data_IF_336024539996
#
_entry.id   IF_336024539996
#
_cell.length_a   1.000
_cell.length_b   1.000
_cell.length_c   1.000
_cell.angle_alpha   90.00
_cell.angle_beta   90.00
_cell.angle_gamma   90.00
#
_symmetry.space_group_name_H-M   'P 1'
#
loop_
_entity.id
_entity.type
_entity.pdbx_description
1 polymer ?
#
# COMPACT_ATOMS: atom_id res chain seq x y z
N UNK A 1 -71.18 4.54 24.87
CA UNK A 1 -70.35 4.30 23.54
C UNK A 1 -69.47 5.43 23.36
N UNK A 2 -68.42 5.31 23.57
CA UNK A 2 -67.23 6.42 22.91
C UNK A 2 -65.99 5.65 22.95
N UNK A 3 -65.39 5.61 21.91
CA UNK A 3 -64.41 5.05 21.11
C UNK A 3 -63.18 5.83 21.59
N UNK A 4 -61.74 5.57 21.79
CA UNK A 4 -61.29 6.33 22.06
C UNK A 4 -60.10 5.71 21.67
N UNK A 5 -59.38 6.67 20.15
CA UNK A 5 -58.42 6.22 19.41
C UNK A 5 -57.24 6.44 19.83
N UNK A 6 -56.12 5.10 19.75
CA UNK A 6 -55.00 5.78 20.40
C UNK A 6 -53.85 5.82 18.75
N UNK A 7 -53.83 7.06 18.59
CA UNK A 7 -52.93 6.96 17.56
C UNK A 7 -51.23 6.62 17.93
N UNK A 8 -50.94 5.64 17.53
CA UNK A 8 -49.61 5.54 17.83
C UNK A 8 -48.27 5.88 16.24
N UNK A 9 -47.96 7.08 16.84
CA UNK A 9 -46.79 7.46 15.85
C UNK A 9 -45.64 6.67 16.48
N UNK A 10 -45.47 5.54 15.37
CA UNK A 10 -44.38 5.26 15.32
C UNK A 10 -43.39 6.11 14.74
N UNK A 11 -42.13 6.49 15.17
CA UNK A 11 -41.30 7.12 14.59
C UNK A 11 -40.03 6.47 13.42
N UNK A 12 -39.73 6.34 12.71
CA UNK A 12 -38.98 5.80 11.84
C UNK A 12 -37.77 6.52 12.38
N UNK A 13 -36.72 5.70 13.15
CA UNK A 13 -35.47 6.13 13.49
C UNK A 13 -33.98 5.97 12.57
N UNK A 14 -34.43 7.08 11.50
CA UNK A 14 -33.56 6.68 10.55
C UNK A 14 -32.13 6.88 11.28
N UNK A 15 -31.56 6.11 11.63
CA UNK A 15 -29.86 5.91 11.66
C UNK A 15 -29.51 5.79 10.25
N UNK A 16 -29.12 7.07 10.73
CA UNK A 16 -27.65 7.66 9.10
C UNK A 16 -26.11 7.18 9.79
N UNK A 17 -25.87 6.12 9.38
CA UNK A 17 -24.39 5.07 9.98
C UNK A 17 -23.23 6.18 9.13
N UNK A 18 -23.26 7.50 9.36
CA UNK A 18 -22.20 7.96 9.09
C UNK A 18 -20.62 7.55 9.45
N UNK A 19 -20.32 6.87 8.82
CA UNK A 19 -18.79 6.46 8.73
C UNK A 19 -18.04 7.73 9.10
N UNK A 20 -17.82 8.03 10.06
CA UNK A 20 -17.06 9.03 10.92
C UNK A 20 -15.42 9.34 10.45
N UNK A 21 -15.23 9.77 9.50
CA UNK A 21 -13.61 10.45 9.14
C UNK A 21 -13.32 11.09 10.29
N UNK A 22 -12.33 10.56 10.61
CA UNK A 22 -11.34 10.70 11.95
C UNK A 22 -11.02 12.23 11.62
N UNK A 23 -11.39 13.37 13.01
CA UNK A 23 -11.35 14.72 12.38
C UNK A 23 -9.89 14.49 12.69
N UNK A 24 -9.11 15.31 11.94
CA UNK A 24 -7.78 15.09 11.56
C UNK A 24 -7.40 15.79 12.78
N UNK A 25 -6.74 15.14 13.71
CA UNK A 25 -5.74 15.64 14.92
C UNK A 25 -4.39 15.96 13.84
N UNK A 26 -4.51 17.14 13.95
CA UNK A 26 -3.34 17.90 13.89
C UNK A 26 -2.19 17.39 15.03
N UNK A 27 -1.81 16.17 14.28
CA UNK A 27 -0.77 15.69 15.59
C UNK A 27 0.39 17.20 15.80
N UNK A 28 0.61 17.44 15.97
CA UNK A 28 2.10 18.46 16.10
C UNK A 28 2.87 17.05 16.56
N UNK A 29 3.35 17.17 15.77
CA UNK A 29 4.55 16.20 14.99
C UNK A 29 5.92 17.15 15.83
N UNK A 30 6.67 17.37 16.48
CA UNK A 30 7.40 18.18 16.16
C UNK A 30 8.13 18.00 14.57
N UNK A 31 8.59 19.19 14.35
CA UNK A 31 8.89 18.84 12.92
C UNK A 31 10.04 17.75 12.61
N UNK A 32 9.69 16.99 11.85
CA UNK A 32 10.81 16.14 11.39
C UNK A 32 11.63 16.40 10.40
N UNK A 33 12.98 16.65 10.38
CA UNK A 33 13.58 17.10 9.26
C UNK A 33 13.69 17.17 7.95
N UNK A 34 12.79 17.90 7.29
CA UNK A 34 12.35 18.04 6.13
C UNK A 34 13.42 17.47 5.14
N UNK A 35 13.32 16.73 4.40
CA UNK A 35 14.22 16.08 3.22
C UNK A 35 13.96 17.20 2.39
N UNK A 36 15.23 17.91 2.45
CA UNK A 36 15.33 19.06 1.07
C UNK A 36 16.20 18.51 0.14
N UNK A 37 15.87 18.71 -1.06
CA UNK A 37 16.76 18.42 -2.49
C UNK A 37 18.05 18.24 -2.15
N UNK A 38 18.81 19.55 -1.29
CA UNK A 38 20.21 19.08 -0.51
C UNK A 38 20.47 18.28 0.61
N UNK A 39 20.26 17.89 1.70
CA UNK A 39 20.34 16.50 2.20
C UNK A 39 19.86 15.32 1.46
N UNK A 40 18.91 15.42 0.33
CA UNK A 40 19.12 14.24 -0.34
C UNK A 40 20.32 14.05 -1.29
N UNK A 41 20.81 14.89 -1.75
CA UNK A 41 22.17 14.73 -3.01
C UNK A 41 22.95 14.70 -1.55
N UNK A 42 23.24 15.19 -0.45
CA UNK A 42 24.28 15.03 0.73
C UNK A 42 24.30 13.15 1.05
N UNK A 43 23.02 12.79 0.97
CA UNK A 43 22.57 11.39 1.41
C UNK A 43 23.43 10.61 0.23
N UNK A 44 22.71 10.98 -1.14
CA UNK A 44 23.31 10.43 -1.95
C UNK A 44 24.97 10.13 -2.32
N UNK A 45 25.32 11.04 -2.14
CA UNK A 45 27.01 11.69 -1.77
C UNK A 45 27.63 10.08 -0.87
N UNK A 46 26.98 10.09 0.20
CA UNK A 46 27.64 9.22 1.54
C UNK A 46 27.35 7.73 0.51
N UNK A 47 25.81 7.74 0.10
CA UNK A 47 26.43 6.22 -0.34
C UNK A 47 26.83 6.15 -1.30
N UNK A 48 28.38 7.17 -2.33
CA UNK A 48 29.54 6.31 -2.79
C UNK A 48 30.25 6.95 -2.39
N UNK A 49 30.53 7.23 -1.18
CA UNK A 49 32.02 6.99 -0.30
C UNK A 49 31.75 6.06 0.47
N UNK A 50 32.98 4.90 0.21
CA UNK A 50 33.18 3.58 0.47
C UNK A 50 33.95 3.96 1.91
N UNK A 51 33.98 5.08 2.87
CA UNK A 51 34.16 5.20 4.33
C UNK A 51 33.28 5.18 5.03
N UNK A 52 31.78 5.88 4.26
CA UNK A 52 30.67 5.38 5.36
C UNK A 52 30.02 4.10 5.12
N UNK A 53 29.86 3.74 4.48
CA UNK A 53 29.66 1.84 4.05
C UNK A 53 29.54 1.26 5.29
N UNK A 54 28.13 0.64 5.54
CA UNK A 54 28.09 -0.17 6.09
C UNK A 54 28.69 -1.74 5.39
N UNK A 55 30.04 -1.78 5.86
CA UNK A 55 30.78 -2.91 5.22
C UNK A 55 30.23 -4.39 5.62
N UNK A 56 29.17 -4.49 6.89
CA UNK A 56 29.05 -5.45 7.82
C UNK A 56 27.94 -5.74 6.81
N UNK A 57 26.69 -5.26 7.03
CA UNK A 57 25.83 -5.32 6.45
C UNK A 57 25.55 -5.37 5.23
N UNK A 58 26.76 -4.62 4.09
CA UNK A 58 26.80 -5.23 2.66
C UNK A 58 27.35 -6.92 2.69
N UNK A 59 28.12 -7.21 3.33
CA UNK A 59 28.94 -8.82 3.49
C UNK A 59 27.36 -9.76 3.58
N UNK A 60 26.24 -9.29 4.40
CA UNK A 60 25.46 -10.47 5.04
C UNK A 60 24.70 -9.91 3.69
N UNK A 61 23.90 -9.15 2.93
CA UNK A 61 23.54 -8.96 1.80
C UNK A 61 24.10 -9.87 0.96
N UNK A 62 25.22 -9.98 0.51
CA UNK A 62 25.73 -10.86 -0.13
C UNK A 62 25.18 -12.36 -0.29
N UNK A 63 26.29 -12.28 1.52
CA UNK A 63 25.91 -14.03 1.57
C UNK A 63 24.41 -14.69 1.66
N UNK A 64 23.14 -13.59 1.91
CA UNK A 64 22.02 -13.67 2.15
C UNK A 64 21.43 -14.39 0.48
N UNK A 65 21.99 -13.17 -0.53
CA UNK A 65 21.91 -13.59 -2.21
C UNK A 65 21.84 -14.15 -2.29
N UNK A 66 23.38 -14.84 -2.01
CA UNK A 66 24.03 -16.36 -2.58
C UNK A 66 23.09 -17.38 -2.07
N UNK A 67 22.35 -17.45 -0.64
CA UNK A 67 21.43 -18.30 -0.42
C UNK A 67 20.18 -18.09 -1.10
N UNK A 68 19.33 -17.14 -1.16
CA UNK A 68 18.12 -16.86 -2.15
C UNK A 68 18.07 -16.50 -2.93
N UNK A 69 19.63 -16.91 -4.26
CA UNK A 69 19.04 -16.01 -5.31
C UNK A 69 17.98 -16.32 -6.02
N UNK A 70 17.27 -17.52 -5.73
CA UNK A 70 16.21 -17.91 -6.99
C UNK A 70 14.92 -16.96 -6.52
N UNK A 71 14.99 -16.90 -5.14
CA UNK A 71 13.62 -15.62 -4.53
C UNK A 71 13.72 -14.65 -5.26
N UNK A 72 15.46 -13.92 -5.09
CA UNK A 72 15.41 -12.45 -5.62
C UNK A 72 15.47 -12.16 -6.87
N UNK A 73 15.56 -13.41 -7.51
CA UNK A 73 15.30 -13.55 -9.04
C UNK A 73 14.30 -13.56 -9.68
N UNK A 74 12.66 -13.84 -9.04
CA UNK A 74 11.36 -14.06 -8.74
C UNK A 74 10.98 -13.01 -8.86
N UNK A 75 11.33 -11.55 -8.21
CA UNK A 75 10.45 -10.73 -8.26
C UNK A 75 10.62 -9.70 -9.43
N UNK A 76 10.17 -8.70 -10.13
CA UNK A 76 10.18 -8.12 -11.45
C UNK A 76 11.10 -7.59 -11.63
N UNK A 77 12.13 -6.96 -10.02
CA UNK A 77 13.62 -6.15 -10.47
C UNK A 77 14.12 -7.32 -9.88
N UNK A 78 15.71 -7.70 -10.19
CA UNK A 78 16.37 -9.18 -9.61
C UNK A 78 17.44 -8.02 -8.17
N UNK A 79 16.59 -8.50 -6.90
CA UNK A 79 17.16 -7.20 -6.22
C UNK A 79 18.94 -8.18 -5.57
N UNK A 80 19.39 -7.28 -6.29
CA UNK A 80 21.29 -7.73 -6.18
C UNK A 80 21.87 -6.71 -5.24
N UNK A 81 23.11 -7.43 -3.83
CA UNK A 81 23.35 -6.76 -3.25
C UNK A 81 24.11 -5.45 -3.94
N UNK A 82 24.37 -4.50 -2.88
CA UNK A 82 24.90 -3.58 -2.89
C UNK A 82 25.24 -2.13 -2.20
N UNK A 83 26.50 -1.54 -1.75
CA UNK A 83 27.22 -1.09 -0.83
C UNK A 83 26.09 0.29 -0.62
N UNK A 84 25.83 0.55 0.83
CA UNK A 84 25.22 2.03 0.91
C UNK A 84 25.57 2.50 2.39
N UNK A 85 26.04 3.67 2.82
CA UNK A 85 26.03 3.90 3.67
C UNK A 85 25.09 3.88 4.89
N UNK A 86 25.77 3.86 6.42
CA UNK A 86 25.05 3.43 7.48
C UNK A 86 23.23 4.28 7.68
N UNK A 87 22.95 3.79 8.14
CA UNK A 87 21.11 4.52 8.38
C UNK A 87 20.44 3.71 9.17
N UNK A 88 19.41 4.24 9.84
CA UNK A 88 18.19 3.98 10.96
C UNK A 88 17.02 4.30 10.20
N UNK A 89 17.01 2.79 9.80
CA UNK A 89 15.34 3.04 8.82
C UNK A 89 13.86 1.61 9.49
N UNK A 90 13.05 1.92 9.79
CA UNK A 90 12.18 1.03 9.50
C UNK A 90 11.39 1.22 8.35
N UNK A 91 11.12 -0.19 7.95
CA UNK A 91 9.73 -0.22 6.65
C UNK A 91 8.89 -1.20 7.15
N UNK A 92 7.59 -0.90 6.67
CA UNK A 92 6.96 -1.41 7.00
C UNK A 92 5.71 -2.38 5.34
N UNK A 93 5.63 -3.51 5.43
CA UNK A 93 4.59 -4.76 4.30
C UNK A 93 3.91 -5.09 4.90
N UNK A 94 2.54 -4.88 4.81
CA UNK A 94 1.14 -5.28 5.56
C UNK A 94 0.11 -6.22 4.32
N UNK A 95 0.58 -6.81 4.42
CA UNK A 95 -0.88 -8.00 3.41
C UNK A 95 -1.88 -7.77 3.95
N UNK A 96 -3.02 -7.57 3.15
CA UNK A 96 -4.70 -7.83 3.69
C UNK A 96 -5.32 -8.20 2.95
N UNK A 97 -6.35 -8.64 3.13
CA UNK A 97 -7.83 -9.36 2.15
C UNK A 97 -9.11 -9.06 2.77
N UNK A 98 -9.53 -8.43 1.25
CA UNK A 98 -10.85 -7.92 1.88
C UNK A 98 -11.90 -9.16 1.13
N UNK A 99 -12.36 -9.97 2.07
CA UNK A 99 -13.69 -10.50 1.19
C UNK A 99 -15.05 -9.69 1.34
N UNK A 100 -15.75 -10.00 -0.15
CA UNK A 100 -16.97 -9.18 -0.35
C UNK A 100 -18.06 -10.30 -0.74
N UNK A 101 -18.90 -10.68 -0.30
CA UNK A 101 -19.96 -10.97 -0.90
C UNK A 101 -19.24 -12.55 -1.37
N UNK A 102 -19.53 -12.82 -2.82
CA UNK A 102 -18.35 -13.86 -3.96
C UNK A 102 -17.12 -13.44 -3.55
N UNK A 103 -16.63 -11.56 -3.60
CA UNK A 103 -15.34 -11.35 -4.62
C UNK A 103 -14.13 -11.29 -3.29
N UNK A 104 -12.95 -11.98 -3.96
CA UNK A 104 -11.91 -11.81 -2.91
C UNK A 104 -10.92 -10.78 -3.35
N UNK A 105 -11.02 -9.75 -2.52
CA UNK A 105 -9.60 -8.62 -2.86
C UNK A 105 -8.37 -8.81 -2.32
N UNK A 106 -7.42 -8.87 -2.56
CA UNK A 106 -6.34 -9.10 -1.98
C UNK A 106 -5.43 -7.43 -2.08
N UNK A 107 -4.62 -7.54 -1.06
CA UNK A 107 -3.85 -6.19 -1.08
C UNK A 107 -2.49 -6.40 -0.37
N UNK A 108 -1.94 -5.17 0.03
CA UNK A 108 -0.40 -5.02 0.45
C UNK A 108 -0.38 -3.00 0.75
N UNK A 109 -0.31 -3.29 2.23
CA UNK A 109 -0.17 -1.83 2.73
C UNK A 109 1.48 -1.80 2.69
N UNK A 110 2.42 -0.68 1.44
CA UNK A 110 3.83 -0.43 2.01
C UNK A 110 3.94 0.79 2.46
N UNK A 111 4.43 0.86 3.59
CA UNK A 111 4.81 2.37 4.22
C UNK A 111 6.46 2.41 5.22
N UNK A 112 5.95 3.01 6.28
CA UNK A 112 7.56 3.56 6.81
C UNK A 112 6.88 4.02 8.18
N UNK A 113 8.21 3.20 9.55
CA UNK A 113 7.83 3.20 10.84
C UNK A 113 7.96 5.06 11.32
N UNK A 114 7.31 5.97 11.88
CA UNK A 114 7.89 7.32 12.19
C UNK A 114 8.89 7.41 12.30
N UNK A 115 9.49 6.62 13.46
CA UNK A 115 10.91 6.03 13.99
C UNK A 115 10.89 4.90 14.33
N UNK A 116 12.11 4.44 13.92
CA UNK A 116 11.94 2.84 14.87
C UNK A 116 11.93 2.02 15.08
N UNK A 117 12.00 2.69 16.53
CA UNK A 117 11.16 2.47 17.82
C UNK A 117 9.35 2.47 17.85
N UNK A 118 9.09 2.98 16.86
CA UNK A 118 7.60 3.57 16.75
C UNK A 118 6.98 2.40 16.07
N UNK A 119 5.42 2.29 16.80
CA UNK A 119 4.39 1.54 16.47
C UNK A 119 3.59 1.72 15.20
N UNK A 120 3.59 3.07 15.52
CA UNK A 120 3.18 4.00 14.47
C UNK A 120 3.50 3.84 12.72
N UNK A 121 2.59 3.43 11.51
CA UNK A 121 3.47 3.51 10.37
C UNK A 121 1.80 4.54 9.65
N UNK A 122 3.38 5.21 8.66
CA UNK A 122 2.48 5.61 7.93
C UNK A 122 2.81 5.30 6.31
N UNK A 123 1.31 4.91 5.91
CA UNK A 123 1.30 3.92 5.13
C UNK A 123 1.59 5.16 3.54
N UNK A 124 2.25 4.71 2.38
CA UNK A 124 2.51 5.67 1.19
C UNK A 124 2.24 4.56 0.12
N UNK A 125 1.31 3.49 0.37
CA UNK A 125 0.99 2.68 -1.32
C UNK A 125 -0.10 2.23 -0.45
N UNK A 126 -1.42 1.73 -0.79
CA UNK A 126 -2.26 1.00 -0.82
C UNK A 126 -2.23 0.23 -2.03
N UNK A 127 -1.94 -1.05 -2.35
CA UNK A 127 -1.91 -2.24 -4.04
C UNK A 127 -3.33 -2.77 -3.92
N UNK A 128 -4.56 -2.79 -4.46
CA UNK A 128 -5.15 -4.08 -4.70
C UNK A 128 -5.30 -4.74 -5.32
N UNK A 129 -5.37 -5.80 -5.58
CA UNK A 129 -5.76 -6.63 -6.77
C UNK A 129 -7.30 -7.67 -6.36
N UNK A 130 -8.09 -7.70 -7.46
CA UNK A 130 -9.43 -8.26 -7.70
C UNK A 130 -8.69 -9.83 -7.84
N UNK A 131 -8.94 -10.45 -6.89
CA UNK A 131 -8.31 -11.63 -7.45
C UNK A 131 -9.06 -13.35 -7.51
N UNK A 132 -10.36 -13.18 -7.11
CA UNK A 132 -11.56 -14.20 -6.38
C UNK A 132 -11.01 -15.06 -6.11
N UNK A 133 -9.64 -15.21 -5.66
CA UNK A 133 -9.03 -16.73 -5.34
C UNK A 133 -8.57 -16.62 -4.06
N UNK A 134 -9.02 -17.05 -2.86
CA UNK A 134 -8.59 -17.05 -1.30
C UNK A 134 -7.18 -17.76 -1.48
N UNK A 135 -6.84 -18.50 -2.38
CA UNK A 135 -5.47 -19.06 -2.34
C UNK A 135 -4.89 -18.44 -3.32
N UNK A 136 -4.86 -17.53 -4.05
CA UNK A 136 -4.20 -16.81 -5.19
C UNK A 136 -2.39 -16.70 -4.45
N UNK A 137 -1.72 -16.41 -5.26
CA UNK A 137 -0.59 -16.27 -4.41
C UNK A 137 0.04 -14.72 -4.58
N UNK A 138 0.38 -14.49 -3.41
CA UNK A 138 1.00 -12.56 -3.24
C UNK A 138 2.52 -12.96 -2.78
N UNK A 139 3.64 -11.92 -3.04
CA UNK A 139 4.31 -11.66 -2.67
C UNK A 139 4.90 -10.13 -2.64
N UNK A 140 5.49 -9.96 -1.46
CA UNK A 140 6.64 -8.58 -1.76
C UNK A 140 7.64 -8.41 -0.65
N UNK A 141 8.33 -7.72 -1.44
CA UNK A 141 9.58 -7.60 -0.90
C UNK A 141 9.98 -6.12 -0.54
N UNK A 142 10.36 -5.60 0.52
CA UNK A 142 10.55 -4.30 0.37
C UNK A 142 12.23 -4.24 0.76
N UNK A 143 12.66 -2.84 0.00
CA UNK A 143 14.03 -3.06 0.65
C UNK A 143 14.21 -1.03 0.98
N UNK A 144 15.08 -1.52 2.33
CA UNK A 144 15.13 -0.09 3.12
C UNK A 144 16.76 0.78 2.82
N UNK A 145 17.24 -0.57 1.97
CA UNK A 145 18.86 -0.17 1.36
C UNK A 145 19.02 1.17 0.63
N UNK A 146 17.62 1.78 0.59
CA UNK A 146 17.36 2.89 -0.63
C UNK A 146 17.09 3.99 0.70
N UNK A 147 17.20 3.83 1.69
CA UNK A 147 17.20 5.28 2.80
C UNK A 147 17.76 6.19 2.02
N UNK A 148 16.52 7.53 1.97
CA UNK A 148 15.96 7.81 2.67
C UNK A 148 14.36 7.56 1.75
N UNK A 149 14.84 6.99 0.30
CA UNK A 149 13.87 6.45 -0.43
C UNK A 149 13.00 5.40 -0.20
N UNK A 150 11.95 4.72 0.32
CA UNK A 150 11.46 3.89 0.67
C UNK A 150 10.86 3.18 -1.17
N UNK A 151 11.62 1.77 -0.86
CA UNK A 151 11.24 0.85 -2.47
C UNK A 151 10.79 -0.56 -2.24
N UNK A 152 9.74 -0.93 -2.83
CA UNK A 152 9.02 -2.07 -2.55
C UNK A 152 8.74 -2.53 -4.45
N UNK A 153 8.45 -4.17 -4.08
CA UNK A 153 7.73 -4.35 -5.41
C UNK A 153 7.51 -5.91 -5.16
N UNK A 154 6.60 -6.39 -5.87
CA UNK A 154 5.89 -7.96 -5.60
C UNK A 154 5.09 -8.24 -6.90
N UNK A 155 4.21 -9.13 -6.72
CA UNK A 155 3.29 -9.54 -7.55
C UNK A 155 2.37 -9.89 -6.89
N UNK A 156 1.32 -10.42 -7.61
CA UNK A 156 -0.22 -11.18 -7.69
C UNK A 156 -0.18 -12.07 -8.33
N UNK A 157 -0.28 -13.21 -8.09
CA UNK A 157 -1.06 -14.39 -9.17
C UNK A 157 -2.44 -14.19 -8.98
N UNK A 158 -2.83 -14.35 -10.12
CA UNK A 158 -4.18 -14.33 -10.58
C UNK A 158 -4.72 -15.72 -11.81
N UNK A 159 -5.68 -15.82 -11.38
CA UNK A 159 -5.99 -17.29 -12.35
C UNK A 159 -5.62 -17.49 -14.19
N UNK A 160 -5.60 -16.31 -14.77
CA UNK A 160 -5.07 -16.18 -16.01
C UNK A 160 -3.73 -14.98 -16.32
N UNK A 161 -3.44 -14.39 -15.26
CA UNK A 161 -2.22 -13.78 -15.52
C UNK A 161 -1.18 -13.15 -14.19
N UNK A 162 -0.35 -12.69 -13.98
CA UNK A 162 0.38 -11.84 -13.33
C UNK A 162 0.37 -10.57 -12.85
N UNK A 163 0.33 -10.21 -11.74
CA UNK A 163 0.18 -8.35 -11.62
C UNK A 163 1.46 -8.19 -11.11
N UNK A 164 2.57 -7.59 -11.61
CA UNK A 164 3.91 -7.13 -11.14
C UNK A 164 3.77 -5.91 -11.27
N UNK A 165 4.28 -5.59 -9.86
CA UNK A 165 4.59 -4.16 -9.11
C UNK A 165 5.63 -3.63 -8.50
N UNK A 166 6.11 -2.45 -8.95
CA UNK A 166 7.47 -1.93 -8.25
C UNK A 166 6.85 -0.53 -7.67
N UNK A 167 7.30 -0.47 -6.42
CA UNK A 167 7.29 1.33 -5.71
C UNK A 167 8.10 1.89 -5.68
N UNK A 168 8.13 3.27 -5.68
CA UNK A 168 9.40 3.86 -4.72
C UNK A 168 8.27 5.42 -4.47
N UNK A 169 8.80 5.44 -2.76
CA UNK A 169 8.59 7.17 -2.71
C UNK A 169 9.62 7.68 -2.00
N UNK A 170 9.82 9.06 -2.34
CA UNK A 170 11.21 10.00 -2.01
C UNK A 170 10.33 10.75 -0.74
N UNK A 171 11.09 11.26 0.39
CA UNK A 171 10.85 11.70 1.47
C UNK A 171 10.28 13.09 1.54
N UNK A 172 10.65 13.62 0.08
CA UNK A 172 10.39 15.06 -0.59
C UNK A 172 8.70 15.34 -1.14
N UNK A 173 8.21 13.88 -1.20
CA UNK A 173 6.35 13.48 -1.63
C UNK A 173 6.35 13.39 -2.99
N UNK A 174 7.87 12.95 -3.89
CA UNK A 174 6.95 12.34 -4.53
C UNK A 174 7.39 10.55 -4.99
N UNK A 175 6.30 10.16 -5.25
CA UNK A 175 5.95 8.67 -5.07
C UNK A 175 5.22 8.43 -6.47
N UNK A 176 5.43 6.72 -6.62
CA UNK A 176 4.95 6.34 -7.81
C UNK A 176 4.86 4.69 -7.44
N UNK A 177 4.12 4.10 -8.33
CA UNK A 177 4.03 3.02 -8.61
C UNK A 177 4.01 2.32 -10.00
N UNK A 178 4.40 1.40 -10.20
CA UNK A 178 4.50 0.95 -11.80
C UNK A 178 3.68 -0.40 -11.74
N UNK A 179 2.83 -0.58 -12.23
CA UNK A 179 2.08 -1.78 -12.44
C UNK A 179 1.94 -2.35 -13.78
N UNK A 180 2.56 -3.85 -14.06
CA UNK A 180 2.52 -3.86 -15.43
C UNK A 180 2.67 -2.95 -16.86
N UNK A 181 3.68 -2.21 -16.06
CA UNK A 181 3.98 -1.15 -17.14
C UNK A 181 3.66 0.13 -16.98
N UNK A 182 2.07 0.22 -16.33
CA UNK A 182 1.33 1.10 -16.09
C UNK A 182 1.89 2.24 -14.69
N UNK A 183 2.41 3.30 -15.16
CA UNK A 183 2.79 4.33 -14.10
C UNK A 183 1.50 4.83 -13.34
N UNK A 184 2.00 4.66 -12.24
CA UNK A 184 0.78 5.87 -11.28
C UNK A 184 1.64 6.82 -10.27
N UNK A 185 1.05 7.98 -10.76
CA UNK A 185 1.69 8.91 -9.83
C UNK A 185 1.19 9.24 -8.65
N UNK A 186 1.12 8.82 -7.26
CA UNK A 186 0.96 8.62 -6.24
C UNK A 186 0.35 9.82 -5.39
N UNK A 187 0.83 10.90 -5.93
CA UNK A 187 0.60 12.19 -5.48
C UNK A 187 -0.78 12.79 -5.81
N UNK A 188 -1.32 11.80 -7.09
CA UNK A 188 -2.84 11.80 -7.08
C UNK A 188 -3.67 11.08 -6.43
N UNK A 189 -3.27 10.28 -5.24
CA UNK A 189 -3.90 9.17 -4.61
C UNK A 189 -2.97 8.31 -4.57
N UNK A 190 -2.75 7.68 -3.06
CA UNK A 190 -1.97 6.39 -2.46
C UNK A 190 -2.43 4.65 -2.71
N UNK A 191 -3.95 4.83 -2.84
CA UNK A 191 -5.08 3.90 -3.09
C UNK A 191 -4.85 3.18 -4.54
N UNK A 192 -4.15 2.22 -4.76
CA UNK A 192 -4.65 1.65 -6.35
C UNK A 192 -5.19 0.10 -6.33
N UNK A 193 -6.34 0.40 -7.24
CA UNK A 193 -7.16 -0.77 -7.17
C UNK A 193 -7.26 -1.50 -8.80
N UNK A 194 -6.72 -2.79 -8.77
CA UNK A 194 -6.65 -3.28 -10.15
C UNK A 194 -7.71 -4.22 -10.14
N UNK A 195 -8.22 -4.06 -11.26
CA UNK A 195 -9.56 -5.16 -11.64
C UNK A 195 -8.97 -6.00 -12.85
N UNK A 196 -8.31 -7.09 -12.56
CA UNK A 196 -7.82 -7.99 -13.62
C UNK A 196 -9.32 -8.51 -14.68
N UNK A 197 -8.51 -8.75 -15.52
CA UNK A 197 -10.29 -8.96 -16.88
C UNK A 197 -9.48 -10.60 -17.10
N UNK A 198 -10.73 -11.07 -17.56
CA UNK A 198 -10.93 -12.61 -18.40
C UNK A 198 -9.92 -12.33 -20.15
N UNK A 199 -9.87 -11.28 -20.42
CA UNK A 199 -8.99 -10.71 -21.78
C UNK A 199 -7.26 -10.89 -21.58
N UNK A 200 -7.11 -10.70 -20.18
CA UNK A 200 -5.53 -10.52 -19.76
C UNK A 200 -5.30 -9.05 -19.76
N UNK A 201 -6.39 -8.12 -20.16
CA UNK A 201 -6.41 -6.90 -19.37
C UNK A 201 -6.74 -6.67 -17.69
N UNK A 202 -6.63 -5.15 -17.62
CA UNK A 202 -6.80 -4.90 -16.49
C UNK A 202 -7.85 -3.35 -16.63
N UNK A 203 -8.31 -3.15 -15.82
CA UNK A 203 -8.99 -1.83 -15.68
C UNK A 203 -8.46 -1.49 -13.95
N UNK A 204 -8.55 0.10 -13.76
CA UNK A 204 -8.06 0.63 -12.54
C UNK A 204 -8.60 1.05 -12.04
N UNK A 205 -8.52 1.56 -10.88
CA UNK A 205 -8.77 2.82 -10.09
C UNK A 205 -7.97 3.66 -9.49
N UNK A 206 -7.24 4.56 -9.33
CA UNK A 206 -6.60 5.22 -8.10
C UNK A 206 -7.70 6.29 -7.31
N UNK A 207 -7.25 6.35 -5.98
CA UNK A 207 -8.55 6.63 -5.00
C UNK A 207 -7.35 7.61 -4.56
N UNK A 208 -7.92 9.12 -4.00
CA UNK A 208 -7.11 10.19 -3.28
C UNK A 208 -8.11 9.74 -1.31
N UNK A 209 -7.48 8.21 -0.90
CA UNK A 209 -8.05 8.29 0.17
C UNK A 209 -6.53 7.07 0.65
N UNK A 210 -6.45 6.99 2.09
CA UNK A 210 -5.30 6.14 2.43
C UNK A 210 -5.93 5.61 3.90
N UNK A 211 -4.86 4.63 3.96
CA UNK A 211 -5.38 3.85 5.24
C UNK A 211 -4.79 5.41 6.43
N UNK A 212 -4.12 6.77 6.46
CA UNK A 212 -3.40 7.41 6.68
C UNK A 212 -4.76 8.31 7.67
N UNK A 213 -5.89 8.19 6.66
CA UNK A 213 -7.10 9.09 6.97
C UNK A 213 -8.33 8.32 8.54
N UNK A 214 -8.19 7.62 8.59
CA UNK A 214 -8.78 6.75 9.61
C UNK A 214 -8.30 6.11 10.84
N UNK A 215 -9.08 6.05 11.82
CA UNK A 215 -8.55 5.54 13.03
C UNK A 215 -7.95 4.15 13.11
N UNK A 216 -8.59 3.16 12.03
CA UNK A 216 -7.73 1.75 11.75
C UNK A 216 -8.50 1.62 10.58
N UNK A 217 -7.34 0.35 10.35
CA UNK A 217 -7.80 -0.13 9.01
C UNK A 217 -9.09 -0.69 8.19
N UNK A 218 -9.83 -1.38 9.58
CA UNK A 218 -11.33 -1.83 8.99
C UNK A 218 -12.11 -0.60 8.71
N UNK A 219 -12.09 0.83 9.12
CA UNK A 219 -12.82 1.91 8.42
C UNK A 219 -12.89 2.19 7.31
N UNK A 220 -10.89 1.94 7.13
CA UNK A 220 -11.06 2.24 5.51
C UNK A 220 -11.11 0.87 4.71
N UNK A 221 -11.23 -0.05 4.91
CA UNK A 221 -11.86 -1.15 4.02
C UNK A 221 -13.19 -0.90 3.75
N UNK A 222 -14.21 -0.60 4.85
CA UNK A 222 -15.69 -0.01 4.77
C UNK A 222 -15.35 1.15 3.71
N UNK A 223 -14.73 1.73 3.66
CA UNK A 223 -14.90 3.19 2.89
C UNK A 223 -14.74 3.27 1.08
N UNK A 224 -13.74 1.72 1.32
CA UNK A 224 -13.22 1.84 -0.56
C UNK A 224 -14.43 0.45 -0.73
N UNK A 225 -15.15 -0.59 0.01
CA UNK A 225 -16.21 -1.10 -0.18
C UNK A 225 -17.48 -0.39 -0.62
N UNK A 226 -17.22 0.25 0.14
CA UNK A 226 -19.26 1.83 0.20
C UNK A 226 -18.43 2.71 -1.42
N UNK A 227 -17.36 2.67 -2.01
CA UNK A 227 -17.48 3.37 -2.94
C UNK A 227 -17.72 3.08 -4.19
N UNK A 228 -18.95 3.79 -4.66
CA UNK A 228 -19.72 3.82 -5.70
C UNK A 228 -18.73 3.00 -7.19
N UNK A 229 -17.75 3.49 -7.72
CA UNK A 229 -17.09 3.10 -8.83
C UNK A 229 -16.35 1.39 -8.38
N UNK A 230 -15.90 1.29 -7.17
CA UNK A 230 -15.47 0.31 -7.06
C UNK A 230 -16.97 -1.11 -6.62
N UNK A 231 -18.20 -0.66 -6.09
CA UNK A 231 -18.48 -1.15 -6.36
C UNK A 231 -19.44 -2.07 -7.56
N UNK A 232 -19.17 -0.93 -8.64
CA UNK A 232 -19.71 -1.01 -10.18
C UNK A 232 -18.52 -2.16 -10.73
N UNK A 233 -17.16 -1.74 -10.30
CA UNK A 233 -16.48 -2.82 -11.07
C UNK A 233 -16.41 -4.28 -10.27
N UNK A 234 -16.38 -4.01 -8.88
CA UNK A 234 -16.80 -5.62 -8.35
C UNK A 234 -17.84 -6.49 -8.79
N UNK A 235 -19.14 -5.96 -9.47
CA UNK A 235 -20.37 -6.33 -9.79
C UNK A 235 -19.69 -6.78 -11.75
N UNK A 236 -18.96 -6.65 -11.78
CA UNK A 236 -18.61 -5.83 -13.48
C UNK A 236 -18.33 -7.32 -13.95
N UNK A 237 -19.04 -7.81 -15.37
CA UNK A 237 -19.01 -9.31 -15.46
C UNK A 237 -17.43 -9.70 -16.70
N UNK A 238 -16.82 -8.60 -17.00
CA UNK A 238 -15.39 -8.76 -17.45
C UNK A 238 -14.07 -9.41 -16.46
N UNK A 239 -14.43 -8.99 -15.29
CA UNK A 239 -13.49 -9.23 -14.44
C UNK A 239 -13.42 -11.10 -14.51
N UNK A 240 -12.07 -11.01 -14.07
CA UNK A 240 -11.75 -12.75 -13.72
C UNK A 240 -12.87 -13.08 -12.49
N UNK A 241 -13.88 -14.52 -12.35
CA UNK A 241 -14.24 -14.91 -11.32
C UNK A 241 -13.34 -15.99 -10.89
#
# INVERSE_FOLDING_TARGET
MKKIIILTITGLIFYSCQVRKATVSTFNSAEEPKWTLETLNARANEHLDSSHWDKKLFQQDIATYEKYTEVFQSYPLNKSPFPVAEYDYAVSSIPFTIEYETQVVKGVRIGEYVNPDSDSIVDRLTLMVLSNDKESDESTLVDSRNFPYLTAEGYFVVTNNQIDWVFSASPDGYSFVVVNMKLFDLRFGETIIIYPQKDKSFLYDQIKDSPNNYANFELYRESIINNERVKQQLQSDGNIQ
#
